data_IF_296328638984
#
_entry.id   IF_296328638984
#
_cell.length_a   1.000
_cell.length_b   1.000
_cell.length_c   1.000
_cell.angle_alpha   90.00
_cell.angle_beta   90.00
_cell.angle_gamma   90.00
#
_symmetry.space_group_name_H-M   'P 1'
#
loop_
_entity.id
_entity.type
_entity.pdbx_description
1 polymer ?
#
# COMPACT_ATOMS: atom_id res chain seq x y z
N UNK A 1 -8.38 -17.65 7.84
CA UNK A 1 -8.89 -16.85 7.37
C UNK A 1 -9.22 -16.30 7.25
N UNK A 2 -9.73 -16.14 6.91
CA UNK A 2 -10.39 -14.86 6.56
C UNK A 2 -9.77 -14.23 5.69
N UNK A 3 -9.53 -14.70 5.07
CA UNK A 3 -9.01 -13.94 3.94
C UNK A 3 -9.94 -13.56 3.31
N UNK A 4 -10.88 -14.26 3.25
CA UNK A 4 -11.72 -14.28 2.21
C UNK A 4 -12.45 -12.52 2.45
N UNK A 5 -12.24 -12.01 3.58
CA UNK A 5 -12.40 -10.93 3.86
C UNK A 5 -12.10 -9.94 2.95
N UNK A 6 -10.75 -9.97 2.80
CA UNK A 6 -10.09 -8.78 1.64
C UNK A 6 -9.95 -9.11 0.54
N UNK A 7 -10.85 -8.85 -0.30
CA UNK A 7 -10.96 -8.94 -1.99
C UNK A 7 -10.10 -7.61 -2.63
N UNK A 8 -9.66 -7.77 -3.50
CA UNK A 8 -9.17 -6.65 -4.77
C UNK A 8 -10.37 -5.51 -4.63
N UNK A 9 -9.17 -4.43 -4.28
CA UNK A 9 -10.21 -3.21 -4.06
C UNK A 9 -9.42 -1.80 -4.56
N UNK A 10 -9.97 -0.97 -5.21
CA UNK A 10 -8.96 0.08 -5.50
C UNK A 10 -8.41 0.64 -3.92
N UNK A 11 -7.13 1.58 -4.17
CA UNK A 11 -6.79 1.77 -2.70
C UNK A 11 -7.76 2.97 -2.03
N UNK A 12 -8.60 3.73 -2.79
CA UNK A 12 -9.62 4.54 -2.39
C UNK A 12 -10.88 4.15 -1.78
N UNK A 13 -11.15 2.65 -2.03
CA UNK A 13 -11.85 1.66 -1.39
C UNK A 13 -11.76 1.17 -0.23
N UNK A 14 -10.42 0.95 -0.20
CA UNK A 14 -9.80 0.33 1.12
C UNK A 14 -9.47 1.31 2.09
N UNK A 15 -9.51 2.70 1.62
CA UNK A 15 -9.08 3.63 2.84
C UNK A 15 -10.27 4.00 3.23
N UNK A 16 -11.30 3.90 2.17
CA UNK A 16 -12.74 4.77 2.60
C UNK A 16 -13.35 3.47 3.80
N UNK A 17 -13.21 1.95 3.27
CA UNK A 17 -14.06 1.30 4.20
C UNK A 17 -13.04 1.13 5.70
N UNK A 18 -11.83 1.19 5.76
CA UNK A 18 -11.50 1.44 7.02
C UNK A 18 -12.08 2.77 7.75
N UNK A 19 -12.18 4.08 7.11
CA UNK A 19 -12.75 5.13 7.84
C UNK A 19 -13.84 5.28 8.43
N UNK A 20 -15.02 4.27 7.36
CA UNK A 20 -16.37 4.19 7.32
C UNK A 20 -16.77 3.23 8.02
N UNK A 21 -16.21 2.41 8.67
CA UNK A 21 -16.57 1.29 9.57
C UNK A 21 -17.00 0.21 8.71
N UNK A 22 -16.41 -0.16 7.99
CA UNK A 22 -16.17 -1.39 6.55
C UNK A 22 -16.34 -2.48 7.60
N UNK A 23 -16.98 -3.79 6.96
CA UNK A 23 -16.41 -5.26 7.01
C UNK A 23 -14.93 -5.63 7.83
N UNK A 24 -14.49 -4.86 7.13
CA UNK A 24 -12.55 -5.26 7.71
C UNK A 24 -12.43 -4.05 8.91
N UNK A 25 -12.97 -3.11 8.93
CA UNK A 25 -12.73 -2.83 10.41
C UNK A 25 -13.35 -3.65 11.58
N UNK A 26 -14.76 -4.10 11.23
CA UNK A 26 -15.64 -4.65 12.16
C UNK A 26 -15.02 -6.16 12.91
N UNK A 27 -14.18 -6.51 11.32
CA UNK A 27 -13.40 -7.94 11.42
C UNK A 27 -12.04 -7.93 12.60
N UNK A 28 -11.79 -6.70 12.28
CA UNK A 28 -10.55 -6.10 13.16
C UNK A 28 -10.88 -5.83 14.49
N UNK A 29 -11.87 -5.66 14.95
CA UNK A 29 -12.42 -5.25 15.82
C UNK A 29 -12.57 -6.05 16.94
N UNK A 30 -12.77 -6.98 15.93
CA UNK A 30 -13.83 -8.26 17.10
C UNK A 30 -12.95 -9.47 17.37
N UNK A 31 -11.62 -9.17 17.06
CA UNK A 31 -10.59 -10.54 16.76
C UNK A 31 -10.20 -10.41 18.26
N UNK A 32 -9.98 -11.33 19.05
CA UNK A 32 -9.21 -11.05 20.07
C UNK A 32 -8.00 -10.94 19.93
N UNK A 33 -7.41 -10.38 21.39
CA UNK A 33 -5.98 -10.36 20.89
C UNK A 33 -5.18 -11.30 20.72
N UNK A 34 -3.61 -10.79 20.43
CA UNK A 34 -2.59 -11.72 20.13
C UNK A 34 -3.46 -12.87 18.24
N UNK A 35 -4.29 -12.87 18.07
CA UNK A 35 -4.15 -13.28 16.71
C UNK A 35 -4.03 -12.30 15.82
N UNK A 36 -3.02 -12.95 14.48
CA UNK A 36 -2.92 -12.32 13.53
C UNK A 36 -3.54 -12.71 12.84
N UNK A 37 -4.12 -11.53 11.86
CA UNK A 37 -5.12 -11.30 10.85
C UNK A 37 -4.39 -10.81 9.32
N UNK A 38 -4.25 -12.28 8.25
CA UNK A 38 -4.12 -11.82 7.02
C UNK A 38 -4.65 -12.08 6.12
N UNK A 39 -4.00 -11.60 4.54
CA UNK A 39 -4.96 -11.74 3.25
C UNK A 39 -3.92 -11.08 2.57
N UNK A 40 -4.94 -10.81 1.44
CA UNK A 40 -4.16 -10.59 -0.18
C UNK A 40 -4.73 -8.86 -0.26
N UNK A 41 -4.33 -8.20 -0.63
CA UNK A 41 -4.97 -6.73 -0.96
C UNK A 41 -4.28 -6.49 -2.12
N UNK A 42 -5.16 -5.53 -3.20
CA UNK A 42 -4.79 -5.25 -4.58
C UNK A 42 -5.04 -3.93 -4.58
N UNK A 43 -4.01 -2.96 -4.60
CA UNK A 43 -4.06 -1.62 -4.67
C UNK A 43 -4.23 -0.92 -6.44
N UNK A 44 -4.91 -0.61 -6.62
CA UNK A 44 -4.59 0.52 -8.33
C UNK A 44 -4.12 1.81 -7.57
N UNK A 45 -4.67 2.53 -6.22
CA UNK A 45 -4.23 3.85 -6.18
C UNK A 45 -3.00 3.63 -5.15
N UNK A 46 -2.47 4.51 -4.81
CA UNK A 46 -1.52 4.80 -3.45
C UNK A 46 -2.00 5.86 -3.02
N UNK A 47 -2.41 6.11 -1.71
CA UNK A 47 -3.23 7.51 -1.03
C UNK A 47 -1.80 8.04 0.15
N UNK A 48 -2.41 8.95 0.01
CA UNK A 48 -1.72 10.48 0.78
C UNK A 48 -2.60 10.71 1.46
N UNK A 49 -2.71 10.37 2.70
CA UNK A 49 -3.93 10.92 3.70
C UNK A 49 -2.96 12.06 4.28
N UNK A 50 -1.93 12.52 4.54
CA UNK A 50 -1.57 13.08 5.01
C UNK A 50 -1.00 14.38 4.00
N UNK A 51 -0.86 14.15 2.79
CA UNK A 51 -0.44 15.45 1.61
C UNK A 51 -2.04 15.17 0.70
N UNK A 52 -2.90 14.67 1.07
CA UNK A 52 -3.86 14.50 -0.07
C UNK A 52 -3.59 14.43 -0.79
N UNK A 53 -2.61 13.40 -1.33
CA UNK A 53 -2.38 12.94 -2.88
C UNK A 53 -2.69 11.51 -3.26
N UNK A 54 -2.80 11.09 -4.26
CA UNK A 54 -2.85 10.07 -5.34
C UNK A 54 -2.03 9.39 -6.37
N UNK A 55 -1.23 8.57 -6.06
CA UNK A 55 -0.79 7.86 -7.04
C UNK A 55 -1.74 6.83 -7.64
N UNK A 56 -1.56 7.03 -8.97
CA UNK A 56 -2.28 5.86 -10.19
C UNK A 56 -1.04 4.94 -10.09
N UNK A 57 -1.54 3.67 -10.77
CA UNK A 57 -0.73 2.53 -10.92
C UNK A 57 -1.23 2.09 -12.21
N UNK A 58 -0.48 1.95 -13.06
CA UNK A 58 -1.15 1.47 -14.01
C UNK A 58 -1.26 -0.01 -14.01
N UNK A 59 -0.52 -1.02 -13.54
CA UNK A 59 -0.86 -2.28 -13.35
C UNK A 59 -1.01 -2.35 -11.35
N UNK A 60 -2.12 -2.88 -10.54
CA UNK A 60 -2.18 -3.00 -9.30
C UNK A 60 -1.00 -3.98 -9.01
N UNK A 61 -0.38 -3.25 -7.34
CA UNK A 61 0.18 -4.01 -6.78
C UNK A 61 -0.41 -4.74 -5.84
N UNK A 62 -0.03 -5.81 -5.65
CA UNK A 62 -1.03 -7.27 -4.65
C UNK A 62 0.45 -6.69 -3.25
N UNK A 63 -0.26 -6.57 -2.65
CA UNK A 63 0.07 -6.57 -1.10
C UNK A 63 -0.46 -7.90 -0.08
N UNK A 64 0.57 -8.35 1.20
CA UNK A 64 0.41 -9.26 1.98
C UNK A 64 0.00 -8.32 3.04
N UNK A 65 -1.69 -8.32 3.40
CA UNK A 65 -1.67 -7.06 4.72
C UNK A 65 -1.81 -8.30 6.06
N UNK A 66 -0.96 -7.46 7.25
CA UNK A 66 -1.50 -8.28 8.33
C UNK A 66 -1.30 -8.03 9.50
N UNK A 67 -2.08 -8.26 10.20
CA UNK A 67 -2.76 -7.27 10.90
C UNK A 67 -2.84 -8.04 12.41
N UNK A 68 -2.34 -7.10 13.65
CA UNK A 68 -1.64 -8.17 14.93
C UNK A 68 -2.12 -6.76 15.49
N UNK A 69 -1.52 -7.07 17.14
CA UNK A 69 -1.67 -5.84 18.32
C UNK A 69 -1.22 -4.99 18.14
N UNK A 70 -0.10 -4.83 17.35
CA UNK A 70 0.76 -4.29 17.62
C UNK A 70 0.41 -2.86 15.64
N UNK A 71 -0.02 -3.36 14.95
CA UNK A 71 -0.78 -2.11 13.94
C UNK A 71 -0.88 -3.52 12.89
N UNK A 72 -1.17 -2.77 11.49
CA UNK A 72 -1.26 -2.97 10.25
C UNK A 72 0.06 -3.15 9.64
N UNK A 73 0.59 -3.58 8.54
CA UNK A 73 1.58 -4.29 8.11
C UNK A 73 1.05 -4.30 6.27
N UNK A 74 1.99 -3.69 5.46
CA UNK A 74 1.39 -4.06 4.10
C UNK A 74 2.48 -4.46 3.46
N UNK A 75 3.27 -5.88 3.09
CA UNK A 75 3.85 -5.98 2.08
C UNK A 75 4.06 -6.40 0.94
N UNK A 76 4.81 -5.96 0.16
CA UNK A 76 5.34 -6.55 -1.32
C UNK A 76 6.51 -6.70 -1.49
N UNK A 77 7.02 -7.89 -2.10
CA UNK A 77 7.94 -8.42 -2.26
C UNK A 77 9.06 -7.87 -3.26
N UNK A 78 7.61 -7.79 -4.18
CA UNK A 78 8.14 -7.80 -5.68
C UNK A 78 8.47 -6.29 -5.88
N UNK A 79 7.53 -5.23 -5.15
CA UNK A 79 8.00 -4.09 -5.01
C UNK A 79 9.17 -3.36 -3.78
N UNK A 80 9.27 -4.61 -3.27
CA UNK A 80 10.08 -4.07 -1.78
C UNK A 80 9.53 -2.79 -1.24
N UNK A 81 8.32 -3.01 -1.01
CA UNK A 81 7.66 -2.07 0.29
C UNK A 81 6.93 -3.23 1.53
N UNK A 82 7.69 -2.35 2.41
CA UNK A 82 7.51 -3.05 3.74
C UNK A 82 6.61 -2.08 4.35
N UNK A 83 5.22 -1.76 4.79
CA UNK A 83 4.55 -0.57 5.36
C UNK A 83 4.14 -0.97 6.65
N UNK A 84 3.67 -0.38 7.31
CA UNK A 84 3.36 -0.32 8.86
C UNK A 84 2.86 0.75 9.32
N UNK A 85 1.51 0.65 10.02
CA UNK A 85 1.17 2.10 10.83
C UNK A 85 0.66 1.53 11.67
N UNK A 86 0.43 2.02 12.55
CA UNK A 86 -0.66 1.33 13.92
C UNK A 86 -2.14 1.99 13.44
N UNK A 87 -2.46 2.26 12.76
CA UNK A 87 -3.58 2.51 12.09
C UNK A 87 -4.09 2.38 10.33
N UNK A 88 -4.98 2.02 10.11
CA UNK A 88 -4.98 2.07 8.56
C UNK A 88 -4.87 3.65 8.12
N UNK A 89 -4.84 4.76 8.28
CA UNK A 89 -4.52 5.58 8.01
C UNK A 89 -3.22 6.31 7.82
N UNK A 90 -2.48 5.26 8.79
CA UNK A 90 -0.90 5.36 9.32
C UNK A 90 0.03 4.68 8.04
N UNK A 91 -0.97 3.22 8.07
CA UNK A 91 0.07 2.33 7.26
C UNK A 91 -0.08 2.55 6.03
N UNK A 92 -1.66 3.36 5.61
CA UNK A 92 -1.88 3.38 3.90
C UNK A 92 -0.37 4.81 3.66
N UNK A 93 -0.33 5.54 4.36
CA UNK A 93 0.48 6.87 4.52
C UNK A 93 2.06 6.57 4.58
N UNK A 94 2.34 4.95 4.80
CA UNK A 94 3.75 4.47 4.88
C UNK A 94 3.74 3.52 3.82
N UNK A 95 2.66 3.63 3.34
CA UNK A 95 2.60 2.73 1.66
C UNK A 95 3.17 3.50 0.43
N UNK A 96 2.68 5.13 0.75
CA UNK A 96 3.03 6.13 0.00
C UNK A 96 4.42 6.65 0.06
N UNK A 97 4.99 6.54 1.52
CA UNK A 97 5.87 7.18 1.75
C UNK A 97 7.32 5.99 0.88
N UNK A 98 7.31 5.03 1.68
CA UNK A 98 7.89 3.76 0.62
C UNK A 98 7.55 3.44 -0.97
N UNK A 99 6.57 4.12 -1.49
CA UNK A 99 6.77 3.93 -2.86
C UNK A 99 7.26 4.99 -3.63
N UNK A 100 6.97 6.58 -3.03
CA UNK A 100 7.75 7.50 -3.40
C UNK A 100 9.11 7.66 -3.08
N UNK A 101 9.67 6.60 -1.96
CA UNK A 101 10.88 6.96 -2.02
C UNK A 101 11.62 6.16 -2.86
N UNK A 102 11.13 4.46 -3.48
CA UNK A 102 11.23 3.82 -4.23
C UNK A 102 11.51 4.57 -5.31
N UNK A 103 10.32 5.10 -5.76
CA UNK A 103 10.26 6.12 -7.10
C UNK A 103 11.09 6.80 -7.57
N UNK A 104 12.18 8.18 -6.40
CA UNK A 104 12.39 8.56 -6.64
C UNK A 104 14.04 7.93 -6.41
N UNK A 105 14.17 6.85 -5.46
CA UNK A 105 15.53 6.75 -5.66
C UNK A 105 16.08 5.42 -6.90
N UNK A 106 15.02 4.73 -7.06
CA UNK A 106 15.62 4.38 -8.20
C UNK A 106 14.94 4.66 -9.29
N UNK A 107 13.51 5.00 -9.47
CA UNK A 107 12.62 5.37 -11.17
C UNK A 107 13.76 6.56 -11.11
N UNK A 108 14.16 7.59 -11.39
CA UNK A 108 14.59 8.66 -11.67
C UNK A 108 16.03 8.17 -11.80
N UNK A 109 17.11 7.10 -10.82
CA UNK A 109 18.21 7.38 -11.34
C UNK A 109 18.63 6.63 -12.43
N UNK A 110 20.20 7.03 -12.94
CA UNK A 110 20.48 6.98 -13.71
C UNK A 110 21.07 5.42 -13.56
N UNK A 111 20.87 4.64 -14.40
CA UNK A 111 21.01 3.25 -15.07
C UNK A 111 22.22 2.66 -14.63
N UNK A 112 23.50 3.54 -14.83
CA UNK A 112 24.70 3.65 -14.14
C UNK A 112 25.34 3.52 -13.58
N UNK A 113 24.39 4.22 -12.38
CA UNK A 113 24.61 4.07 -10.60
C UNK A 113 23.98 3.10 -10.12
N UNK A 114 23.04 2.33 -10.65
CA UNK A 114 22.59 1.19 -10.19
C UNK A 114 22.75 -0.35 -10.19
N UNK A 115 23.06 -0.88 -9.07
CA UNK A 115 23.01 -2.44 -8.99
C UNK A 115 22.12 -3.04 -10.37
N UNK A 116 22.56 -4.31 -10.20
CA UNK A 116 21.26 -5.01 -11.22
C UNK A 116 20.23 -5.34 -10.91
N UNK A 117 19.82 -5.60 -9.34
CA UNK A 117 18.48 -5.95 -9.00
C UNK A 117 18.37 -4.31 -8.70
N UNK A 118 18.83 -3.22 -8.68
CA UNK A 118 18.01 -2.01 -8.36
C UNK A 118 17.37 -1.23 -9.90
N UNK A 119 18.09 -1.75 -11.14
CA UNK A 119 17.97 -1.93 -12.14
C UNK A 119 16.86 -2.73 -12.63
N UNK A 120 16.50 -3.56 -12.16
CA UNK A 120 15.40 -4.48 -12.00
C UNK A 120 14.06 -3.80 -11.22
N UNK A 121 14.28 -3.29 -10.09
CA UNK A 121 12.86 -2.73 -9.31
C UNK A 121 12.87 -1.40 -9.81
N UNK A 122 13.80 -0.71 -10.42
CA UNK A 122 13.85 0.45 -11.27
C UNK A 122 12.60 0.17 -12.41
N UNK A 123 12.70 -0.85 -13.15
CA UNK A 123 11.96 -1.23 -14.50
C UNK A 123 10.34 -1.65 -14.02
N UNK A 124 10.72 -2.78 -13.13
CA UNK A 124 9.14 -2.38 -12.30
C UNK A 124 8.29 -1.69 -11.73
N UNK A 125 8.98 -0.68 -11.18
CA UNK A 125 8.28 0.71 -10.57
C UNK A 125 8.42 1.44 -11.90
N UNK A 126 8.86 2.18 -12.86
CA UNK A 126 8.32 2.29 -14.17
C UNK A 126 6.96 2.17 -14.56
N UNK A 127 7.24 0.33 -14.65
CA UNK A 127 6.42 -0.34 -15.60
C UNK A 127 4.91 0.29 -15.30
N UNK A 128 4.47 0.63 -13.53
CA UNK A 128 3.51 0.75 -13.02
C UNK A 128 3.00 2.18 -12.83
N UNK A 129 3.97 2.80 -12.54
CA UNK A 129 3.73 4.35 -12.15
C UNK A 129 3.00 5.10 -13.63
N UNK A 130 1.70 5.83 -12.98
CA UNK A 130 0.90 6.08 -13.61
C UNK A 130 0.92 7.38 -13.23
N UNK A 131 1.43 8.09 -12.51
CA UNK A 131 1.12 9.86 -12.13
C UNK A 131 1.05 10.01 -10.86
N UNK A 132 0.91 11.28 -10.24
CA UNK A 132 0.70 11.58 -8.96
C UNK A 132 -0.34 12.82 -9.24
N UNK A 133 -1.46 12.49 -8.73
CA UNK A 133 -2.58 14.09 -8.79
C UNK A 133 -2.84 14.24 -7.30
N UNK A 134 -3.32 15.92 -7.11
CA UNK A 134 -3.60 16.53 -5.83
C UNK A 134 -5.23 15.61 -5.81
N UNK A 135 -5.82 15.02 -4.12
CA UNK A 135 -6.75 14.22 -4.20
C UNK A 135 -7.75 15.56 -4.75
N UNK A 136 -8.66 15.12 -4.97
CA UNK A 136 -10.19 16.13 -5.37
C UNK A 136 -10.80 16.58 -3.46
N UNK A 137 -10.99 17.80 -3.60
CA UNK A 137 -11.36 18.32 -2.51
C UNK A 137 -12.42 18.33 -2.65
N UNK A 138 -13.39 18.94 -2.35
CA UNK A 138 -14.39 19.58 -2.40
C UNK A 138 -15.12 20.06 -1.91
#
# INVERSE_FOLDING_TARGET
MYVGLITPTLASDVYNNYVNNSPLSEYFINKEESVVNSGNISLSEIISPKYNKIIYLKKPILFKMTSDENGIYYDSEEYNIYAYGKTQEEAMQDVYDCFQMIYSVYGLEDDNVLSESAKALKCRILDIYGGEVDAKSN
#
